data_IF_864175395257
#
_entry.id   IF_864175395257
#
_cell.length_a   1.000
_cell.length_b   1.000
_cell.length_c   1.000
_cell.angle_alpha   90.00
_cell.angle_beta   90.00
_cell.angle_gamma   90.00
#
_symmetry.space_group_name_H-M   'P 1'
#
loop_
_entity.id
_entity.type
_entity.pdbx_description
1 polymer ?
#
# COMPACT_ATOMS: atom_id res chain seq x y z
N UNK A 1 6.30 24.66 2.13
CA UNK A 1 6.97 23.37 2.12
C UNK A 1 6.68 23.18 0.59
N UNK A 2 8.12 23.60 -0.22
CA UNK A 2 8.53 23.60 -1.41
C UNK A 2 9.92 21.96 -1.29
N UNK A 3 8.79 21.14 -1.17
CA UNK A 3 9.38 19.42 -1.58
C UNK A 3 9.21 19.29 -2.68
N UNK A 4 10.15 18.67 -3.61
CA UNK A 4 10.30 18.36 -5.12
C UNK A 4 9.34 16.56 -4.66
N UNK A 5 8.60 16.45 -6.02
CA UNK A 5 8.00 15.19 -5.93
C UNK A 5 8.69 13.66 -6.23
N UNK A 6 10.04 14.27 -6.18
CA UNK A 6 11.03 13.02 -6.15
C UNK A 6 11.72 12.82 -4.81
N UNK A 7 11.08 13.64 -3.79
CA UNK A 7 12.02 13.29 -2.56
C UNK A 7 10.68 13.56 -1.44
N UNK A 8 9.65 13.30 -1.82
CA UNK A 8 7.90 12.96 -1.32
C UNK A 8 7.54 11.53 -1.49
N UNK A 9 7.30 10.89 -0.54
CA UNK A 9 6.94 9.49 -0.67
C UNK A 9 5.65 9.50 0.67
N UNK A 10 4.21 8.33 -0.17
CA UNK A 10 3.11 8.31 0.47
C UNK A 10 3.51 7.00 1.14
N UNK A 11 3.56 7.12 2.22
CA UNK A 11 3.34 5.55 3.14
C UNK A 11 1.47 5.52 3.70
N UNK A 12 1.12 4.31 3.52
CA UNK A 12 0.33 4.03 4.43
C UNK A 12 -0.39 2.44 4.27
N UNK A 13 -1.37 2.51 4.95
CA UNK A 13 -1.92 1.21 5.20
C UNK A 13 -3.32 0.83 3.98
N UNK A 14 -4.12 2.00 3.36
CA UNK A 14 -5.18 2.01 2.52
C UNK A 14 -4.99 1.92 1.33
N UNK A 15 -5.30 0.90 0.35
CA UNK A 15 -4.78 0.92 -1.34
C UNK A 15 -5.91 2.39 -1.72
N UNK A 16 -7.27 2.40 -1.10
CA UNK A 16 -7.99 3.43 -1.58
C UNK A 16 -7.50 4.86 -1.80
N UNK A 17 -6.78 4.90 -0.56
CA UNK A 17 -7.22 6.63 -0.44
C UNK A 17 -5.01 6.47 -0.34
N UNK A 18 -4.09 5.93 0.01
CA UNK A 18 -2.85 6.28 0.19
C UNK A 18 -2.30 6.38 -1.22
N UNK A 19 -2.82 4.82 -1.69
CA UNK A 19 -2.16 4.34 -2.88
C UNK A 19 -2.69 5.49 -4.31
N UNK A 20 -3.73 4.99 -4.27
CA UNK A 20 -4.81 6.18 -5.11
C UNK A 20 -4.08 7.56 -5.17
N UNK A 21 -3.88 8.40 -3.84
CA UNK A 21 -3.72 9.62 -3.58
C UNK A 21 -2.51 10.11 -4.21
N UNK A 22 -1.65 8.98 -3.59
CA UNK A 22 -0.18 9.04 -4.41
C UNK A 22 0.19 8.72 -5.46
N UNK A 23 -0.85 7.82 -6.16
CA UNK A 23 -0.51 7.62 -7.93
C UNK A 23 -1.12 8.48 -8.82
N UNK A 24 -2.35 9.29 -8.37
CA UNK A 24 -2.28 10.61 -8.90
C UNK A 24 -1.82 11.65 -8.65
N UNK A 25 -0.74 11.90 -7.67
CA UNK A 25 -0.24 13.03 -7.38
C UNK A 25 1.19 12.66 -8.02
N UNK A 26 1.36 11.39 -8.76
CA UNK A 26 2.90 10.81 -9.18
C UNK A 26 3.87 10.75 -7.93
N UNK A 27 3.27 10.19 -7.25
CA UNK A 27 4.59 10.38 -5.71
C UNK A 27 4.78 8.53 -5.69
N UNK A 28 5.44 8.68 -4.89
CA UNK A 28 5.90 6.97 -4.39
C UNK A 28 4.99 6.49 -3.47
N UNK A 29 4.73 5.67 -3.63
CA UNK A 29 3.19 5.13 -2.67
C UNK A 29 4.23 3.65 -2.14
N UNK A 30 4.30 3.50 -1.33
CA UNK A 30 4.94 2.73 -0.47
C UNK A 30 3.60 1.83 0.76
N UNK A 31 2.78 0.74 0.56
CA UNK A 31 1.91 0.24 0.92
C UNK A 31 2.03 -0.78 1.93
N UNK A 32 2.57 -0.37 2.99
CA UNK A 32 2.39 -1.38 4.26
C UNK A 32 1.35 -1.73 4.85
N UNK A 33 1.83 -3.49 4.79
CA UNK A 33 0.70 -4.49 5.20
C UNK A 33 0.36 -4.44 6.21
N UNK A 34 -0.86 -3.59 6.81
CA UNK A 34 -1.27 -3.96 8.03
C UNK A 34 -0.94 -5.45 8.97
N UNK A 35 0.03 -5.38 10.23
CA UNK A 35 0.61 -6.78 10.51
C UNK A 35 -0.30 -6.91 11.56
N UNK A 36 -1.77 -6.55 11.93
CA UNK A 36 -2.29 -6.95 13.04
C UNK A 36 -3.95 -7.92 12.68
N UNK A 37 -4.12 -8.75 13.37
CA UNK A 37 -5.25 -9.84 13.38
C UNK A 37 -6.47 -8.91 14.57
N UNK A 38 -7.15 -8.22 14.20
CA UNK A 38 -8.51 -7.89 14.99
C UNK A 38 -9.84 -7.79 14.24
N UNK A 39 -10.32 -9.34 13.91
CA UNK A 39 -12.18 -8.96 14.19
C UNK A 39 -12.68 -7.65 14.02
N UNK A 40 -13.60 -8.06 12.79
CA UNK A 40 -14.90 -7.64 12.57
C UNK A 40 -15.48 -8.16 10.91
N UNK A 41 -17.00 -8.68 10.95
CA UNK A 41 -16.88 -9.10 10.11
C UNK A 41 -17.08 -8.30 8.55
N UNK A 42 -17.00 -7.39 8.66
CA UNK A 42 -17.17 -5.79 7.76
C UNK A 42 -15.62 -5.66 7.11
N UNK A 43 -14.30 -6.04 8.03
CA UNK A 43 -12.63 -6.10 7.68
C UNK A 43 -12.52 -7.21 6.36
N UNK A 44 -13.58 -8.48 6.62
CA UNK A 44 -13.11 -9.64 5.86
C UNK A 44 -13.53 -9.75 3.87
N UNK A 45 -14.13 -8.54 3.56
CA UNK A 45 -14.12 -8.28 2.13
C UNK A 45 -12.75 -7.34 1.68
N UNK A 46 -12.43 -6.75 2.23
CA UNK A 46 -11.57 -5.37 1.97
C UNK A 46 -10.00 -6.21 1.79
N UNK A 47 -9.81 -7.17 2.75
CA UNK A 47 -8.79 -8.39 2.96
C UNK A 47 -8.90 -9.25 1.22
N UNK A 48 -9.77 -9.74 1.40
CA UNK A 48 -9.87 -10.35 0.06
C UNK A 48 -9.44 -9.68 -1.26
N UNK A 49 -10.18 -8.69 -1.08
CA UNK A 49 -9.98 -7.63 -2.21
C UNK A 49 -8.25 -7.03 -2.32
N UNK A 50 -8.02 -6.79 -1.39
CA UNK A 50 -6.57 -6.45 -1.00
C UNK A 50 -5.38 -7.25 -1.62
N UNK A 51 -5.58 -8.55 -1.09
CA UNK A 51 -5.11 -9.41 -1.60
C UNK A 51 -5.18 -9.73 -3.34
N UNK A 52 -6.24 -10.27 -4.10
CA UNK A 52 -6.77 -9.70 -5.07
C UNK A 52 -5.46 -8.48 -6.17
N UNK A 53 -6.07 -7.62 -5.59
CA UNK A 53 -5.12 -6.22 -6.09
C UNK A 53 -3.99 -6.50 -6.13
N UNK A 54 -3.26 -7.39 -4.81
CA UNK A 54 -1.91 -7.36 -4.67
C UNK A 54 -1.56 -8.56 -5.63
N UNK A 55 -2.12 -9.44 -5.31
CA UNK A 55 -1.51 -10.65 -6.58
C UNK A 55 -1.98 -10.09 -7.73
N UNK A 56 -2.50 -9.60 -8.32
CA UNK A 56 -2.49 -8.89 -9.52
C UNK A 56 -1.62 -8.26 -10.06
N UNK A 57 -1.16 -6.95 -9.36
CA UNK A 57 -0.22 -5.87 -9.25
C UNK A 57 0.91 -6.75 -9.21
N UNK A 58 1.29 -7.67 -8.77
CA UNK A 58 2.60 -8.74 -8.41
C UNK A 58 2.81 -9.32 -10.29
N UNK A 59 1.56 -9.63 -10.26
CA UNK A 59 1.47 -10.73 -11.55
C UNK A 59 2.00 -10.05 -12.63
N UNK A 60 1.35 -8.47 -12.66
CA UNK A 60 1.84 -7.62 -13.72
C UNK A 60 3.07 -6.73 -13.68
N UNK A 61 3.75 -7.03 -12.64
CA UNK A 61 4.94 -6.48 -12.22
C UNK A 61 5.20 -4.98 -12.00
N UNK A 62 3.86 -4.41 -11.64
CA UNK A 62 3.45 -3.09 -11.30
C UNK A 62 3.95 -2.69 -10.19
N UNK A 63 4.08 -3.46 -9.28
CA UNK A 63 4.37 -3.29 -7.63
C UNK A 63 5.86 -4.13 -7.20
N UNK A 64 6.56 -3.71 -6.63
CA UNK A 64 7.57 -4.81 -5.92
C UNK A 64 7.18 -4.65 -4.67
N UNK A 65 7.08 -6.18 -4.38
CA UNK A 65 7.20 -6.52 -2.92
C UNK A 65 8.35 -6.52 -2.12
N UNK A 66 8.75 -6.01 -1.25
CA UNK A 66 9.98 -5.52 -0.13
C UNK A 66 9.79 -6.01 1.02
N UNK A 67 10.37 -6.95 1.58
CA UNK A 67 9.93 -7.17 3.27
C UNK A 67 11.01 -6.83 3.66
N UNK A 68 11.31 -5.72 4.31
CA UNK A 68 12.14 -4.77 5.09
C UNK A 68 12.25 -5.62 6.49
N UNK A 69 13.43 -5.62 7.09
CA UNK A 69 13.98 -6.76 8.19
C UNK A 69 13.83 -5.41 9.69
N UNK A 70 12.77 -4.99 9.63
CA UNK A 70 11.87 -4.34 10.91
C UNK A 70 12.94 -4.55 11.74
N UNK A 71 13.90 -3.61 13.28
CA UNK A 71 13.92 -4.11 14.16
C UNK A 71 12.39 -3.91 14.63
N UNK A 72 12.05 -5.59 15.71
CA UNK A 72 11.38 -5.52 16.75
C UNK A 72 10.79 -4.87 17.67
#
# INVERSE_FOLDING_TARGET
MDTKKSETVVIGDQIFTDICGGNILKLLTILVVPIVKKDSMGTFLHRNFEKIIISFWLRKNIIKKEVGNWPK
#
